data_IF_632897691813
#
_entry.id   IF_632897691813
#
_cell.length_a   1.000
_cell.length_b   1.000
_cell.length_c   1.000
_cell.angle_alpha   90.00
_cell.angle_beta   90.00
_cell.angle_gamma   90.00
#
_symmetry.space_group_name_H-M   'P 1'
#
loop_
_entity.id
_entity.type
_entity.pdbx_description
1 polymer ?
#
# COMPACT_ATOMS: atom_id res chain seq x y z
N UNK A 1 -10.71 14.07 -3.99
CA UNK A 1 -9.28 13.63 -4.49
C UNK A 1 -8.51 12.47 -4.07
N UNK A 2 -7.49 11.55 -4.74
CA UNK A 2 -7.31 10.28 -4.71
C UNK A 2 -6.15 10.86 -4.17
N UNK A 3 -5.26 9.10 -3.30
CA UNK A 3 -3.64 9.51 -3.15
C UNK A 3 -3.75 8.29 -3.80
N UNK A 4 -2.18 7.99 -4.28
CA UNK A 4 -1.81 6.57 -5.25
C UNK A 4 -0.36 6.41 -4.36
N UNK A 5 -0.44 5.28 -3.25
CA UNK A 5 1.19 5.02 -3.10
C UNK A 5 1.46 3.83 -4.12
N UNK A 6 2.78 4.89 -5.13
CA UNK A 6 2.86 4.36 -6.02
C UNK A 6 4.19 4.23 -6.07
N UNK A 7 4.41 2.77 -7.17
CA UNK A 7 5.71 2.41 -7.12
C UNK A 7 6.22 2.13 -9.24
N UNK A 8 6.94 3.15 -9.82
CA UNK A 8 7.14 3.54 -11.02
C UNK A 8 7.42 2.29 -11.80
N UNK A 9 8.07 0.96 -11.03
CA UNK A 9 9.07 -0.39 -11.74
C UNK A 9 7.87 -1.08 -11.40
N UNK A 10 6.22 -1.29 -10.68
CA UNK A 10 5.93 -2.03 -10.70
C UNK A 10 4.60 -2.03 -11.87
N UNK A 11 4.20 -2.88 -12.57
CA UNK A 11 3.64 -2.93 -13.39
C UNK A 11 2.29 -2.89 -13.13
N UNK A 12 1.77 -3.29 -12.05
CA UNK A 12 0.09 -3.24 -11.22
C UNK A 12 -0.05 -1.45 -10.86
N UNK A 13 1.12 -1.06 -10.29
CA UNK A 13 0.74 -0.27 -9.83
C UNK A 13 0.81 1.22 -10.97
N UNK A 14 1.45 1.08 -12.07
CA UNK A 14 1.17 2.09 -13.10
C UNK A 14 0.08 1.66 -14.07
N UNK A 15 -0.61 0.22 -14.01
CA UNK A 15 -1.61 0.23 -14.48
C UNK A 15 -2.55 1.15 -13.92
N UNK A 16 -2.92 0.63 -12.38
CA UNK A 16 -4.00 1.75 -11.36
C UNK A 16 -4.17 3.42 -11.46
N UNK A 17 -2.73 3.55 -11.72
CA UNK A 17 -2.79 4.96 -12.01
C UNK A 17 -2.86 5.36 -13.61
N UNK A 18 -2.94 4.42 -14.52
CA UNK A 18 -3.25 4.82 -15.67
C UNK A 18 -5.04 4.72 -15.66
N UNK A 19 -5.71 4.01 -14.48
CA UNK A 19 -7.09 3.59 -14.61
C UNK A 19 -7.94 5.34 -14.01
N UNK A 20 -6.83 5.44 -13.48
CA UNK A 20 -7.55 6.94 -12.15
C UNK A 20 -7.46 7.73 -13.48
N UNK A 21 -6.22 7.88 -14.34
CA UNK A 21 -6.13 9.30 -15.10
C UNK A 21 -7.25 9.13 -16.03
N UNK A 22 -7.26 8.01 -16.64
CA UNK A 22 -8.35 7.84 -18.08
C UNK A 22 -9.47 8.19 -17.57
N UNK A 23 -10.03 7.72 -16.21
CA UNK A 23 -11.15 8.31 -15.67
C UNK A 23 -11.24 9.68 -15.50
N UNK A 24 -10.22 10.29 -15.57
CA UNK A 24 -10.13 11.46 -15.52
C UNK A 24 -9.98 12.18 -14.07
N UNK A 25 -10.33 11.41 -12.98
CA UNK A 25 -10.24 11.76 -11.71
C UNK A 25 -9.02 12.22 -10.84
N UNK A 26 -8.57 13.45 -10.08
CA UNK A 26 -7.24 14.06 -9.73
C UNK A 26 -7.23 13.63 -8.64
N UNK A 27 -5.57 12.60 -8.88
CA UNK A 27 -4.88 11.92 -7.86
C UNK A 27 -3.71 12.47 -7.36
N UNK A 28 -3.28 12.61 -6.29
CA UNK A 28 -1.55 12.78 -6.08
C UNK A 28 -0.78 11.48 -6.08
N UNK A 29 0.14 11.72 -6.34
CA UNK A 29 1.08 10.05 -6.67
C UNK A 29 2.29 10.73 -5.41
N UNK A 30 1.75 9.62 -4.41
CA UNK A 30 3.16 9.61 -3.85
C UNK A 30 4.48 8.22 -3.79
N UNK A 31 5.14 8.27 -3.53
CA UNK A 31 6.37 7.24 -3.89
C UNK A 31 6.53 7.39 -2.89
N UNK A 32 5.98 6.16 -2.12
CA UNK A 32 6.02 5.66 -1.26
C UNK A 32 7.39 5.01 -0.29
N UNK A 33 8.08 4.65 -1.42
CA UNK A 33 9.70 4.09 -0.92
C UNK A 33 10.57 5.07 -0.67
N UNK A 34 9.96 6.13 -1.24
CA UNK A 34 10.89 7.54 -0.68
C UNK A 34 10.39 8.64 0.25
N UNK A 35 9.02 8.50 -0.01
CA UNK A 35 8.58 9.30 1.37
C UNK A 35 7.41 8.08 2.12
N UNK A 36 8.29 7.94 2.60
CA UNK A 36 7.60 6.89 3.89
C UNK A 36 6.29 7.19 4.41
N UNK A 37 5.32 6.28 4.67
CA UNK A 37 4.11 6.39 5.24
C UNK A 37 4.24 6.21 6.62
N UNK A 38 4.18 7.04 7.63
CA UNK A 38 3.81 7.43 9.09
C UNK A 38 3.37 6.04 9.83
N UNK A 39 3.92 5.64 11.19
CA UNK A 39 2.82 4.11 11.11
C UNK A 39 1.79 4.40 11.80
N UNK A 40 0.96 5.99 11.98
CA UNK A 40 -0.15 6.39 11.88
C UNK A 40 -0.90 6.65 10.87
N UNK A 41 -0.14 6.66 9.74
CA UNK A 41 -0.62 6.60 8.28
C UNK A 41 -1.47 5.27 7.86
N UNK A 42 -0.12 4.03 7.94
CA UNK A 42 -0.78 2.39 7.87
C UNK A 42 -1.31 2.34 8.37
N UNK A 43 -1.57 2.54 9.70
CA UNK A 43 -2.54 2.18 10.83
C UNK A 43 -3.98 2.38 9.84
N UNK A 44 -4.27 3.87 10.07
CA UNK A 44 -5.30 4.90 9.21
C UNK A 44 -6.10 3.71 7.63
N UNK A 45 -4.89 3.29 6.99
CA UNK A 45 -5.09 2.73 6.02
C UNK A 45 -5.29 0.85 5.81
N UNK A 46 -4.76 0.19 6.63
CA UNK A 46 -5.25 -1.17 7.68
C UNK A 46 -6.81 -0.86 8.35
N UNK A 47 -7.08 -0.07 8.73
CA UNK A 47 -8.22 -0.06 9.19
C UNK A 47 -9.36 0.44 7.52
N UNK A 48 -9.06 1.17 6.96
CA UNK A 48 -9.79 1.37 5.63
C UNK A 48 -9.62 0.60 4.69
N UNK A 49 -8.90 -0.40 4.69
CA UNK A 49 -9.13 -1.93 3.79
C UNK A 49 -9.52 -2.94 5.23
N UNK A 50 -9.94 -3.03 6.34
CA UNK A 50 -10.17 -3.87 6.55
C UNK A 50 -9.36 -5.18 6.93
N UNK A 51 -7.90 -5.06 7.03
CA UNK A 51 -6.97 -6.03 7.25
C UNK A 51 -6.30 -6.02 8.12
N UNK A 52 -5.56 -6.86 8.58
CA UNK A 52 -4.33 -7.29 9.23
C UNK A 52 -3.27 -6.43 8.59
N UNK A 53 -1.97 -5.82 9.39
CA UNK A 53 -0.87 -5.76 8.95
C UNK A 53 -0.15 -6.63 7.93
N UNK A 54 -0.27 -7.79 8.14
CA UNK A 54 -0.09 -9.40 8.16
C UNK A 54 -0.28 -9.26 6.48
N UNK A 55 -1.03 -8.93 6.02
CA UNK A 55 -2.16 -8.98 4.86
C UNK A 55 -1.43 -8.02 3.92
N UNK A 56 -1.17 -6.66 4.20
CA UNK A 56 -0.49 -5.68 3.32
C UNK A 56 1.39 -6.10 3.25
N UNK A 57 1.99 -7.07 3.78
CA UNK A 57 2.85 -7.59 3.83
C UNK A 57 3.42 -8.48 2.03
N UNK A 58 4.46 -7.97 1.82
CA UNK A 58 4.89 -8.33 0.06
C UNK A 58 5.96 -9.43 1.27
N UNK A 59 5.47 -10.58 1.10
CA UNK A 59 6.48 -11.46 2.22
C UNK A 59 7.26 -12.47 0.71
N UNK A 60 7.19 -12.05 -0.20
CA UNK A 60 8.26 -12.47 -1.18
C UNK A 60 9.69 -11.28 -1.61
N UNK A 61 9.84 -10.50 -0.95
CA UNK A 61 10.67 -9.72 -1.11
C UNK A 61 11.81 -10.17 -0.41
N UNK A 62 12.99 -10.29 -0.46
CA UNK A 62 14.63 -10.51 -0.07
C UNK A 62 14.20 -10.06 1.19
N UNK A 63 13.90 -8.98 1.55
CA UNK A 63 14.10 -8.16 2.93
C UNK A 63 13.25 -9.17 3.94
N UNK A 64 12.16 -9.93 3.56
CA UNK A 64 11.19 -10.67 4.43
C UNK A 64 11.68 -11.56 4.83
N UNK A 65 12.62 -12.22 3.59
CA UNK A 65 13.41 -13.50 4.19
C UNK A 65 14.39 -13.17 5.06
N UNK A 66 15.15 -12.12 5.49
CA UNK A 66 16.51 -11.71 5.94
C UNK A 66 16.09 -11.51 7.27
N UNK A 67 14.86 -11.16 7.53
CA UNK A 67 13.93 -10.64 8.53
C UNK A 67 13.27 -11.60 9.12
N UNK A 68 13.35 -12.88 8.30
CA UNK A 68 12.16 -14.33 9.37
C UNK A 68 10.81 -13.86 9.29
N UNK A 69 10.31 -13.19 8.29
CA UNK A 69 9.14 -12.21 8.98
C UNK A 69 8.21 -13.83 8.85
N UNK A 70 8.15 -14.85 7.93
CA UNK A 70 7.09 -15.94 8.26
C UNK A 70 6.98 -16.70 9.11
N UNK A 71 8.04 -16.95 10.25
CA UNK A 71 8.17 -17.76 11.27
C UNK A 71 8.06 -16.81 12.64
N UNK A 72 7.67 -15.39 12.32
CA UNK A 72 7.58 -14.72 13.64
C UNK A 72 6.43 -15.03 13.76
N UNK A 73 5.91 -14.48 15.47
CA UNK A 73 4.41 -13.68 15.63
C UNK A 73 5.06 -12.41 15.66
N UNK A 74 4.51 -11.34 15.04
CA UNK A 74 4.03 -10.17 15.08
C UNK A 74 2.99 -9.79 15.93
N UNK A 75 3.11 -8.59 16.98
CA UNK A 75 1.89 -7.67 17.33
C UNK A 75 1.51 -6.63 16.18
N UNK A 76 0.52 -6.54 16.15
CA UNK A 76 0.27 -5.12 15.37
C UNK A 76 1.41 -3.89 15.22
N UNK A 77 1.44 -3.51 16.33
CA UNK A 77 2.72 -2.60 16.27
C UNK A 77 4.31 -3.01 15.70
N UNK A 78 4.42 -4.02 16.02
CA UNK A 78 5.52 -4.71 15.53
C UNK A 78 5.37 -4.56 14.20
N UNK A 79 4.55 -5.05 13.40
CA UNK A 79 4.48 -5.14 11.88
C UNK A 79 4.14 -3.72 11.25
N UNK A 80 3.61 -2.69 12.16
CA UNK A 80 3.88 -1.47 11.89
C UNK A 80 5.32 -1.19 11.71
N UNK A 81 5.73 -1.06 12.73
CA UNK A 81 7.79 -0.98 12.67
C UNK A 81 8.30 -1.65 11.39
N UNK A 82 8.05 -2.60 11.39
CA UNK A 82 8.95 -3.24 10.65
C UNK A 82 8.70 -2.76 8.82
N UNK A 83 7.22 -2.40 8.16
CA UNK A 83 6.57 -1.77 7.26
C UNK A 83 7.45 -0.34 7.15
N UNK A 84 7.26 0.58 8.38
CA UNK A 84 7.98 1.83 8.40
C UNK A 84 9.60 1.82 7.82
N UNK A 85 9.98 0.74 8.70
CA UNK A 85 11.26 0.51 8.19
C UNK A 85 12.56 -0.16 6.89
N UNK A 86 10.98 -0.64 6.69
CA UNK A 86 11.37 -1.16 5.15
C UNK A 86 10.17 -1.14 4.18
N UNK A 87 9.55 0.00 3.74
CA UNK A 87 8.58 0.47 3.15
C UNK A 87 8.27 -0.66 1.61
N UNK A 88 9.56 -0.99 1.34
CA UNK A 88 9.24 -2.04 -0.19
C UNK A 88 8.79 -3.36 -0.05
N UNK A 89 8.25 -3.56 2.24
CA UNK A 89 7.60 -4.53 2.00
C UNK A 89 6.34 -4.52 1.91
N UNK A 90 5.88 -2.91 1.95
CA UNK A 90 3.99 -2.28 1.42
C UNK A 90 3.20 -3.09 0.41
N UNK A 91 2.13 -3.83 0.45
CA UNK A 91 1.89 -3.90 -0.79
C UNK A 91 1.39 -2.89 -1.51
N UNK A 92 1.67 -2.86 -2.94
CA UNK A 92 1.19 -1.78 -3.77
C UNK A 92 0.65 -2.26 -4.97
N UNK A 93 -0.22 -1.08 -5.94
CA UNK A 93 -0.43 0.17 -5.24
C UNK A 93 -1.77 0.34 -4.04
N UNK A 94 -1.32 0.87 -2.93
CA UNK A 94 -2.49 1.39 -2.10
C UNK A 94 -2.74 2.73 -2.34
N UNK A 95 -4.36 2.74 -3.16
CA UNK A 95 -4.70 3.63 -3.10
C UNK A 95 -6.10 4.50 -2.36
N UNK A 96 -6.16 5.70 -1.80
CA UNK A 96 -7.17 6.34 -0.83
C UNK A 96 -7.32 7.44 -1.63
N UNK A 97 -9.04 7.49 -0.98
CA UNK A 97 -9.46 8.94 -0.69
C UNK A 97 -10.15 9.59 -0.10
N UNK A 98 -10.19 10.67 0.36
CA UNK A 98 -10.09 11.97 0.81
C UNK A 98 -11.30 11.18 1.52
N UNK A 99 -12.26 10.23 1.51
CA UNK A 99 -13.37 10.40 2.63
C UNK A 99 -12.76 9.07 3.52
N UNK A 100 -11.84 8.64 3.85
CA UNK A 100 -10.99 7.75 3.95
C UNK A 100 -11.65 5.96 3.56
N UNK A 101 -11.82 6.24 2.53
CA UNK A 101 -11.52 4.96 1.58
C UNK A 101 -10.61 4.38 1.06
N UNK A 102 -10.38 3.45 1.02
CA UNK A 102 -8.66 2.93 0.63
C UNK A 102 -9.05 1.76 -0.20
N UNK A 103 -8.30 1.11 -0.95
CA UNK A 103 -8.22 -0.14 -1.56
C UNK A 103 -6.60 -0.65 -2.68
N UNK A 104 -6.53 -1.77 -2.11
CA UNK A 104 -5.37 -2.36 -3.03
C UNK A 104 -5.63 -2.49 -4.88
N UNK A 105 -4.64 -1.87 -5.65
CA UNK A 105 -5.32 -2.09 -6.68
C UNK A 105 -4.57 -3.20 -7.30
N UNK A 106 -4.44 -4.73 -6.70
CA UNK A 106 -4.38 -6.07 -7.18
C UNK A 106 -5.21 -6.84 -7.05
N UNK A 107 -5.98 -7.25 -8.41
CA UNK A 107 -5.75 -6.08 -9.94
C UNK A 107 -6.08 -4.97 -9.71
N UNK A 108 -5.84 -4.35 -11.03
CA UNK A 108 -5.49 -2.46 -10.62
C UNK A 108 -7.16 -2.33 -11.02
N UNK A 109 -7.53 -3.08 -11.57
CA UNK A 109 -9.32 -2.63 -11.87
C UNK A 109 -10.02 -2.45 -10.58
N UNK A 110 -9.84 -2.72 -9.26
CA UNK A 110 -9.78 -2.84 -7.90
C UNK A 110 -10.25 -0.91 -7.56
N UNK A 111 -9.38 -0.18 -8.36
CA UNK A 111 -9.54 1.21 -8.34
C UNK A 111 -11.02 1.68 -8.51
N UNK A 112 -11.72 0.89 -9.27
CA UNK A 112 -12.52 1.97 -10.30
C UNK A 112 -13.53 1.54 -8.24
N UNK A 113 -13.87 1.02 -7.64
CA UNK A 113 -14.40 1.16 -6.42
C UNK A 113 -14.40 2.18 -5.95
N UNK A 114 -13.62 2.68 -6.17
CA UNK A 114 -12.83 3.75 -5.50
C UNK A 114 -13.56 5.30 -6.13
N UNK A 115 -13.60 5.31 -7.28
CA UNK A 115 -13.48 6.45 -8.27
C UNK A 115 -15.38 7.26 -8.52
#
# INVERSE_FOLDING_TARGET
MLEIWHNPRCSKSRETLAIIKEAGAEVRVRLYINDVPSMTELERVLEALEVDPAALVRIGEPVAKDLKLKSRELSRSEWLKVLVANPILIERPIVIRDDGRAIVGRPPENVRDLL
#
